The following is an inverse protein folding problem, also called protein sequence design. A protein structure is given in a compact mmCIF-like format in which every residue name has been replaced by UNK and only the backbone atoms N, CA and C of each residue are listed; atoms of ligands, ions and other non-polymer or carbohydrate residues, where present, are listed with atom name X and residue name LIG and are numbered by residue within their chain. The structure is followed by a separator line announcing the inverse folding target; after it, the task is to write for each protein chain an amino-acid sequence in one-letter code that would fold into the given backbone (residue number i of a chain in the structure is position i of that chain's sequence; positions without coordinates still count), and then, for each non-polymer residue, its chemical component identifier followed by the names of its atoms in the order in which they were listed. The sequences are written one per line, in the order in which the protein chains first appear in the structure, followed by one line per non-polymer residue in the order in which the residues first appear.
data_IF_875554103346
#
_entry.id   IF_875554103346
#
_cell.length_a   1.000
_cell.length_b   1.000
_cell.length_c   1.000
_cell.angle_alpha   90.00
_cell.angle_beta   90.00
_cell.angle_gamma   90.00
#
_symmetry.space_group_name_H-M   'P 1'
#
loop_
_entity.id
_entity.type
_entity.pdbx_description
1 polymer ?
#
# COMPACT_ATOMS: atom_id res chain seq x y z
N UNK A 1 60.60 55.41 -0.25
CA UNK A 1 61.24 54.62 0.74
C UNK A 1 62.88 54.44 0.05
N UNK A 2 63.59 54.05 1.27
CA UNK A 2 65.07 54.06 0.87
C UNK A 2 65.26 52.50 0.61
N UNK A 3 65.71 52.15 -0.34
CA UNK A 3 66.15 50.78 -0.95
C UNK A 3 67.69 50.54 -0.10
N UNK A 4 67.76 49.58 -0.23
CA UNK A 4 69.15 49.42 0.69
C UNK A 4 69.74 47.52 -0.15
N UNK A 5 70.60 48.01 -0.66
CA UNK A 5 71.45 46.78 -1.69
C UNK A 5 71.65 45.82 -0.67
N UNK A 6 71.19 44.40 -1.03
CA UNK A 6 72.09 43.44 0.09
C UNK A 6 73.40 42.92 -0.35
N UNK A 7 74.10 43.42 -1.24
CA UNK A 7 74.97 43.07 -0.78
C UNK A 7 76.34 43.91 -0.91
N UNK A 8 75.69 45.16 -1.03
CA UNK A 8 76.88 46.68 0.13
C UNK A 8 76.66 46.96 0.95
N UNK A 9 74.63 46.79 1.39
CA UNK A 9 74.01 47.74 2.14
C UNK A 9 74.09 49.23 1.97
N UNK A 10 75.10 49.60 0.74
CA UNK A 10 74.21 50.86 0.16
C UNK A 10 73.19 51.07 -0.16
N UNK A 11 72.64 52.16 1.32
CA UNK A 11 71.16 52.84 0.87
C UNK A 11 70.74 54.33 -0.33
N UNK A 12 70.27 53.82 -1.11
CA UNK A 12 69.82 54.65 -2.22
C UNK A 12 68.40 55.28 -2.14
N UNK A 13 67.74 56.47 -2.67
CA UNK A 13 66.74 56.40 -2.37
C UNK A 13 65.89 56.39 -3.73
N UNK A 14 66.52 56.94 -4.77
CA UNK A 14 66.02 56.44 -6.10
C UNK A 14 66.10 55.39 -6.86
N UNK A 15 65.38 54.90 -7.67
CA UNK A 15 65.53 53.75 -8.44
C UNK A 15 66.50 54.02 -9.47
N UNK A 16 67.45 53.10 -9.52
CA UNK A 16 68.54 52.95 -10.39
C UNK A 16 67.88 52.07 -11.94
N UNK A 17 67.75 53.14 -12.69
CA UNK A 17 67.48 52.53 -14.26
C UNK A 17 67.18 51.28 -15.09
N UNK A 18 68.83 50.75 -14.19
CA UNK A 18 69.36 49.64 -15.09
C UNK A 18 68.91 48.44 -13.77
N UNK A 19 68.58 48.78 -12.75
CA UNK A 19 68.31 47.31 -11.10
C UNK A 19 69.83 47.47 -11.04
N UNK A 20 70.91 47.84 -11.52
CA UNK A 20 71.87 47.93 -10.55
C UNK A 20 72.41 48.97 -9.57
N UNK A 21 73.37 48.16 -8.58
CA UNK A 21 73.25 49.22 -7.14
C UNK A 21 74.50 50.31 -8.19
N UNK A 22 74.45 51.71 -7.64
CA UNK A 22 75.60 52.33 -8.10
C UNK A 22 76.73 52.47 -7.25
N UNK A 23 76.87 52.19 -6.17
CA UNK A 23 78.41 51.37 -5.52
C UNK A 23 78.77 50.05 -5.86
N UNK A 24 78.12 49.12 -6.08
CA UNK A 24 78.84 47.96 -6.35
C UNK A 24 78.66 47.03 -7.70
N UNK A 25 77.75 48.24 -8.36
CA UNK A 25 77.01 47.11 -9.85
C UNK A 25 76.51 45.75 -9.66
N UNK A 26 76.62 45.35 -8.27
CA UNK A 26 75.51 44.47 -8.66
C UNK A 26 74.40 44.47 -9.50
N UNK A 27 73.59 43.46 -10.02
CA UNK A 27 72.07 43.34 -9.53
C UNK A 27 71.40 43.04 -8.97
N UNK A 28 70.43 44.21 -8.58
CA UNK A 28 69.27 43.87 -7.32
C UNK A 28 67.94 43.55 -8.03
N UNK A 29 67.29 43.07 -7.42
CA UNK A 29 66.01 42.68 -7.73
C UNK A 29 64.94 43.11 -6.72
N UNK A 30 64.57 44.48 -7.35
CA UNK A 30 63.89 45.69 -6.81
C UNK A 30 62.33 45.29 -6.79
N UNK A 31 61.67 45.32 -5.46
CA UNK A 31 59.76 45.07 -5.76
C UNK A 31 59.30 46.33 -6.43
N UNK A 32 58.22 45.66 -7.65
CA UNK A 32 57.54 46.38 -8.25
C UNK A 32 56.98 47.51 -7.65
N UNK A 33 57.17 49.12 -8.02
CA UNK A 33 55.95 49.99 -6.53
C UNK A 33 54.87 49.88 -7.55
N UNK A 34 54.22 49.03 -7.49
CA UNK A 34 52.76 49.45 -8.10
C UNK A 34 52.10 50.15 -7.24
N UNK A 35 51.11 50.76 -7.33
CA UNK A 35 50.11 51.24 -6.89
C UNK A 35 49.09 50.64 -5.79
N UNK A 36 48.62 51.60 -4.76
CA UNK A 36 48.14 50.17 -3.91
C UNK A 36 46.90 48.98 -4.59
N UNK A 37 46.07 49.77 -5.14
CA UNK A 37 45.07 49.21 -6.31
C UNK A 37 45.57 47.72 -7.36
N UNK A 38 46.91 48.33 -8.19
CA UNK A 38 47.51 47.16 -8.73
C UNK A 38 47.86 46.00 -7.43
N UNK A 39 48.45 46.23 -6.31
CA UNK A 39 48.72 45.07 -5.54
C UNK A 39 47.11 44.63 -5.46
N UNK A 40 46.15 44.76 -4.48
CA UNK A 40 45.24 44.59 -4.03
C UNK A 40 44.55 43.73 -5.61
N UNK A 41 44.58 44.11 -6.87
CA UNK A 41 44.20 43.21 -7.72
C UNK A 41 45.02 42.00 -7.69
N UNK A 42 46.42 41.92 -7.77
CA UNK A 42 47.37 41.15 -7.48
C UNK A 42 47.21 39.92 -6.78
N UNK A 43 46.36 40.30 -5.59
CA UNK A 43 46.23 39.42 -4.24
C UNK A 43 45.08 38.53 -4.77
N UNK A 44 43.84 39.36 -5.10
CA UNK A 44 43.10 39.07 -5.37
C UNK A 44 42.73 37.50 -6.54
N UNK A 45 43.63 37.99 -7.00
CA UNK A 45 44.23 37.21 -8.48
C UNK A 45 44.93 35.60 -7.79
N UNK A 46 46.23 35.92 -7.21
CA UNK A 46 46.63 34.67 -6.34
C UNK A 46 45.45 33.58 -5.52
N UNK A 47 44.30 34.63 -4.68
CA UNK A 47 43.68 34.03 -4.03
C UNK A 47 42.50 32.87 -4.68
N UNK A 48 42.88 33.81 -5.94
CA UNK A 48 41.08 33.09 -6.87
C UNK A 48 42.19 31.66 -7.28
N UNK A 49 43.11 32.30 -8.01
CA UNK A 49 44.37 30.65 -8.19
C UNK A 49 43.74 29.83 -7.43
N UNK A 50 44.60 30.27 -5.79
CA UNK A 50 44.46 29.44 -4.87
C UNK A 50 43.15 28.56 -4.40
N UNK A 51 42.21 29.09 -4.98
CA UNK A 51 40.52 28.48 -4.47
C UNK A 51 40.38 27.58 -5.49
N UNK A 52 41.36 27.49 -6.49
CA UNK A 52 40.54 27.20 -8.12
C UNK A 52 41.40 25.55 -8.13
N UNK A 53 42.68 25.88 -7.44
CA UNK A 53 43.60 24.58 -7.13
C UNK A 53 42.96 24.11 -5.97
N UNK A 54 42.57 24.52 -4.75
CA UNK A 54 41.60 23.73 -4.17
C UNK A 54 40.36 22.88 -4.47
N UNK A 55 39.59 23.80 -5.19
CA UNK A 55 38.78 23.04 -5.97
C UNK A 55 38.95 21.70 -6.51
N UNK A 56 40.17 21.95 -7.59
CA UNK A 56 40.45 20.61 -8.17
C UNK A 56 41.21 19.87 -7.61
N UNK A 57 41.49 19.93 -6.87
CA UNK A 57 42.55 18.75 -5.13
C UNK A 57 41.30 18.27 -4.79
N UNK A 58 40.36 18.44 -4.67
CA UNK A 58 38.69 17.92 -3.88
C UNK A 58 38.30 17.18 -4.81
N UNK A 59 37.73 17.28 -6.04
CA UNK A 59 37.46 16.78 -7.13
C UNK A 59 38.40 15.57 -7.71
N UNK A 60 39.90 15.86 -7.35
CA UNK A 60 40.61 14.80 -7.63
C UNK A 60 40.63 13.01 -6.10
N UNK A 61 40.67 13.96 -5.41
CA UNK A 61 40.40 12.79 -4.15
C UNK A 61 39.27 12.23 -3.85
N UNK A 62 37.74 12.80 -4.71
CA UNK A 62 36.78 12.20 -4.47
C UNK A 62 36.45 11.19 -6.59
N UNK A 63 37.72 10.85 -7.09
CA UNK A 63 37.68 9.93 -8.33
C UNK A 63 37.01 8.56 -7.55
N UNK A 64 35.67 7.89 -7.63
CA UNK A 64 35.69 6.76 -7.07
C UNK A 64 36.52 5.80 -8.16
N UNK A 65 37.39 4.84 -7.20
CA UNK A 65 38.11 4.47 -8.59
C UNK A 65 37.15 3.50 -9.14
N UNK A 66 36.87 3.69 -10.35
CA UNK A 66 35.85 2.67 -11.14
C UNK A 66 36.17 1.05 -11.14
N UNK A 67 37.67 0.37 -11.08
CA UNK A 67 38.11 -1.07 -10.83
C UNK A 67 37.01 -1.68 -9.83
N UNK A 68 37.37 -0.79 -8.97
CA UNK A 68 37.23 -1.48 -7.37
C UNK A 68 35.49 -1.55 -7.41
N UNK A 69 35.01 -0.95 -7.99
CA UNK A 69 33.26 -0.69 -8.29
C UNK A 69 32.89 -1.95 -8.89
N UNK A 70 33.95 -2.59 -10.13
CA UNK A 70 33.36 -4.14 -10.67
C UNK A 70 34.23 -5.24 -9.71
N UNK A 71 34.51 -4.58 -8.84
CA UNK A 71 35.48 -5.92 -8.04
C UNK A 71 33.35 -7.41 -7.77
N UNK A 72 34.28 -8.19 -8.52
CA UNK A 72 32.81 -9.38 -8.12
C UNK A 72 31.98 -9.47 -7.09
N UNK A 73 33.50 -9.44 -5.90
CA UNK A 73 32.63 -9.24 -4.34
C UNK A 73 31.82 -7.93 -4.26
N UNK A 74 31.47 -6.49 -4.72
CA UNK A 74 31.13 -5.66 -4.56
C UNK A 74 29.83 -6.01 -5.13
N UNK A 75 30.07 -6.59 -6.31
CA UNK A 75 28.78 -7.00 -7.03
C UNK A 75 27.50 -7.82 -7.05
N UNK A 76 28.24 -8.56 -5.98
CA UNK A 76 27.62 -10.05 -5.13
C UNK A 76 27.16 -9.67 -3.70
N UNK A 77 27.82 -8.33 -3.50
CA UNK A 77 27.18 -7.83 -1.76
C UNK A 77 25.90 -7.19 -2.35
N UNK A 78 26.07 -6.31 -3.22
CA UNK A 78 24.89 -5.97 -4.20
C UNK A 78 23.86 -6.07 -4.36
N UNK A 79 24.37 -7.71 -5.15
CA UNK A 79 23.04 -8.41 -5.69
C UNK A 79 22.05 -8.84 -4.21
N UNK A 80 22.99 -9.47 -2.98
CA UNK A 80 22.86 -10.09 -2.38
C UNK A 80 21.78 -9.15 -1.56
N UNK A 81 22.21 -7.42 -0.79
CA UNK A 81 21.36 -6.68 -0.65
C UNK A 81 19.85 -6.58 -1.13
N UNK A 82 20.46 -6.54 -2.71
CA UNK A 82 18.99 -6.16 -3.03
C UNK A 82 17.75 -7.44 -3.29
N UNK A 83 18.48 -9.06 -3.27
CA UNK A 83 17.82 -10.33 -3.00
C UNK A 83 17.07 -10.08 -1.78
N UNK A 84 17.76 -9.36 -0.55
CA UNK A 84 17.13 -9.85 0.79
C UNK A 84 16.11 -8.72 1.04
N UNK A 85 16.24 -7.35 0.20
CA UNK A 85 15.22 -6.43 0.61
C UNK A 85 14.10 -6.55 -0.21
N UNK A 86 14.02 -7.34 -1.64
CA UNK A 86 13.07 -8.23 -2.52
C UNK A 86 12.24 -8.65 -1.40
N UNK A 87 12.86 -9.81 -1.10
CA UNK A 87 12.49 -10.93 0.28
C UNK A 87 11.36 -9.94 1.28
N UNK A 88 12.00 -9.29 2.27
CA UNK A 88 11.58 -8.40 3.29
C UNK A 88 10.09 -7.59 2.50
N UNK A 89 10.39 -7.08 1.52
CA UNK A 89 8.88 -6.22 0.97
C UNK A 89 8.18 -7.49 0.43
N UNK A 90 8.65 -8.11 0.10
CA UNK A 90 7.31 -9.51 -0.46
C UNK A 90 6.41 -9.75 1.15
N UNK A 91 7.44 -10.21 1.62
CA UNK A 91 6.76 -10.64 3.58
C UNK A 91 5.73 -9.37 3.83
N UNK A 92 5.83 -8.20 3.65
CA UNK A 92 5.18 -7.11 4.16
C UNK A 92 4.27 -6.30 3.14
N UNK A 93 4.11 -7.06 1.50
CA UNK A 93 3.02 -6.61 1.32
C UNK A 93 1.78 -7.64 1.49
N UNK A 94 0.93 -6.99 2.42
CA UNK A 94 -0.11 -7.23 2.54
C UNK A 94 -1.39 -7.32 1.15
N UNK A 95 -2.19 -8.22 0.90
CA UNK A 95 -2.54 -7.92 -0.71
C UNK A 95 -3.66 -7.26 -0.16
N UNK A 96 -3.48 -6.23 -1.10
CA UNK A 96 -4.40 -5.27 -0.66
C UNK A 96 -5.55 -5.70 -2.02
N UNK A 97 -6.53 -6.40 -0.86
CA UNK A 97 -7.76 -7.06 -1.54
C UNK A 97 -8.75 -6.27 -1.46
N UNK A 98 -8.52 -5.28 -2.55
CA UNK A 98 -9.49 -4.17 -3.17
C UNK A 98 -11.01 -5.30 -3.86
N UNK A 99 -11.57 -5.74 -2.69
CA UNK A 99 -12.76 -6.54 -3.18
C UNK A 99 -13.69 -5.25 -4.11
N UNK A 100 -13.70 -5.87 -5.29
CA UNK A 100 -15.00 -4.47 -5.96
C UNK A 100 -15.79 -4.13 -4.94
N UNK A 101 -15.98 -2.82 -5.20
CA UNK A 101 -16.96 -2.13 -4.60
C UNK A 101 -18.09 -2.64 -4.83
N UNK A 102 -18.72 -3.44 -4.28
CA UNK A 102 -20.54 -4.61 -4.72
C UNK A 102 -21.55 -3.12 -4.29
N UNK A 103 -21.93 -2.65 -5.33
CA UNK A 103 -22.99 -1.68 -4.97
C UNK A 103 -24.06 -2.10 -3.78
N UNK A 104 -23.87 -1.50 -2.71
CA UNK A 104 -24.97 -2.03 -1.90
C UNK A 104 -26.49 -2.60 -2.87
N UNK A 105 -26.90 -1.80 -3.08
CA UNK A 105 -28.02 -2.55 -3.53
C UNK A 105 -28.10 -3.60 -3.94
N UNK A 106 -26.76 -4.45 -4.73
CA UNK A 106 -26.66 -5.45 -5.48
C UNK A 106 -26.57 -6.57 -4.36
N UNK A 107 -25.51 -6.33 -3.64
CA UNK A 107 -25.47 -7.17 -2.31
C UNK A 107 -27.01 -7.57 -1.49
N UNK A 108 -27.47 -6.58 -1.45
CA UNK A 108 -28.68 -7.14 -0.71
C UNK A 108 -29.63 -7.76 -1.27
N UNK A 109 -30.19 -7.44 -2.72
CA UNK A 109 -30.44 -8.16 -3.81
C UNK A 109 -30.07 -9.43 -3.92
N UNK A 110 -28.98 -9.78 -4.20
CA UNK A 110 -28.00 -11.38 -4.11
C UNK A 110 -28.63 -11.93 -3.17
N UNK A 111 -28.29 -11.35 -1.58
CA UNK A 111 -28.30 -11.82 -0.75
C UNK A 111 -29.90 -11.99 0.06
N UNK A 112 -31.09 -11.11 -0.48
CA UNK A 112 -32.32 -11.64 -0.81
C UNK A 112 -33.00 -12.64 -1.40
N UNK A 113 -31.87 -12.73 -2.76
CA UNK A 113 -32.68 -13.67 -3.29
C UNK A 113 -32.16 -15.48 -2.53
N UNK A 114 -30.67 -15.13 -2.03
CA UNK A 114 -30.23 -16.35 -1.43
C UNK A 114 -31.75 -16.89 -0.42
N UNK A 115 -32.02 -15.68 0.74
CA UNK A 115 -32.93 -15.74 1.47
C UNK A 115 -34.12 -16.75 0.80
N UNK A 116 -34.73 -16.01 -0.23
CA UNK A 116 -35.70 -16.93 -1.09
C UNK A 116 -35.63 -18.26 -1.21
N UNK A 117 -34.46 -18.20 -1.47
CA UNK A 117 -34.39 -19.87 -2.11
C UNK A 117 -34.04 -20.78 -0.63
N UNK A 118 -33.97 -20.44 0.03
CA UNK A 118 -33.76 -20.60 1.46
C UNK A 118 -35.15 -20.98 1.67
N UNK A 119 -35.89 -19.95 2.05
CA UNK A 119 -37.19 -20.12 1.81
C UNK A 119 -38.20 -21.48 1.20
N UNK A 120 -37.78 -21.24 -0.13
CA UNK A 120 -38.05 -22.32 -1.26
C UNK A 120 -38.20 -23.96 -0.76
N UNK A 121 -36.59 -23.76 -0.32
CA UNK A 121 -36.20 -25.50 0.54
C UNK A 121 -36.82 -25.74 1.74
N UNK A 122 -37.12 -24.45 2.23
CA UNK A 122 -37.58 -24.88 3.86
C UNK A 122 -39.15 -25.44 3.33
N UNK A 123 -39.38 -24.61 2.61
CA UNK A 123 -41.35 -25.26 2.29
C UNK A 123 -41.42 -26.53 0.87
N UNK A 124 -40.31 -26.58 0.48
CA UNK A 124 -39.99 -28.12 -0.10
C UNK A 124 -40.13 -29.18 1.24
N UNK A 125 -39.53 -28.90 2.69
CA UNK A 125 -39.05 -30.23 3.08
C UNK A 125 -40.42 -30.10 3.94
N UNK A 126 -41.01 -29.01 4.13
CA UNK A 126 -41.75 -29.00 5.55
C UNK A 126 -43.58 -28.82 4.90
N UNK A 127 -43.50 -28.09 3.80
CA UNK A 127 -44.74 -27.93 2.71
C UNK A 127 -44.78 -26.75 3.17
N UNK A 128 -44.56 -26.04 4.11
CA UNK A 128 -45.24 -24.59 4.44
C UNK A 128 -43.74 -23.56 4.41
N UNK A 129 -44.18 -22.54 4.85
CA UNK A 129 -43.38 -21.65 4.73
C UNK A 129 -43.29 -21.16 6.59
N UNK A 130 -42.08 -20.70 6.92
CA UNK A 130 -42.25 -20.04 8.32
C UNK A 130 -43.19 -19.14 8.65
N UNK A 131 -43.59 -19.25 10.01
CA UNK A 131 -45.00 -18.15 10.66
C UNK A 131 -43.86 -16.89 10.80
N UNK A 132 -45.02 -15.97 10.60
CA UNK A 132 -44.14 -14.19 11.43
C UNK A 132 -43.54 -14.53 12.44
N UNK A 133 -43.89 -15.57 13.72
CA UNK A 133 -43.85 -15.66 15.27
C UNK A 133 -42.16 -16.22 15.31
N UNK A 134 -41.58 -16.85 14.23
CA UNK A 134 -40.63 -17.62 14.49
C UNK A 134 -39.78 -16.90 13.02
N UNK A 135 -40.35 -16.87 11.99
CA UNK A 135 -39.69 -15.39 10.82
C UNK A 135 -38.71 -16.29 10.19
N UNK A 136 -37.62 -15.79 9.45
CA UNK A 136 -36.25 -16.07 9.21
C UNK A 136 -35.39 -16.73 10.42
N UNK A 137 -35.50 -16.87 11.43
CA UNK A 137 -34.72 -17.78 12.12
C UNK A 137 -34.78 -19.29 11.93
N UNK A 138 -36.27 -19.47 11.91
CA UNK A 138 -36.42 -21.13 10.92
C UNK A 138 -35.27 -21.73 9.97
N UNK A 139 -34.74 -20.91 9.48
CA UNK A 139 -33.68 -21.07 8.22
C UNK A 139 -32.21 -21.67 9.06
N UNK A 140 -31.92 -20.92 9.84
CA UNK A 140 -30.52 -20.84 10.57
C UNK A 140 -31.08 -22.36 11.93
N UNK A 141 -32.04 -22.07 12.85
CA UNK A 141 -32.18 -22.92 14.22
C UNK A 141 -33.53 -23.52 13.86
N UNK A 142 -33.09 -25.13 14.08
CA UNK A 142 -34.98 -25.86 14.18
C UNK A 142 -35.65 -25.82 14.90
N UNK A 143 -36.78 -25.05 14.30
CA UNK A 143 -38.06 -24.75 15.45
C UNK A 143 -38.99 -25.94 15.72
N UNK A 144 -38.54 -27.24 15.82
CA UNK A 144 -39.10 -28.21 16.47
C UNK A 144 -40.22 -29.10 16.17
N UNK A 145 -40.15 -28.69 14.01
CA UNK A 145 -41.31 -28.92 13.09
C UNK A 145 -40.67 -30.35 12.12
N UNK A 146 -41.63 -30.86 12.48
CA UNK A 146 -41.01 -31.93 11.59
C UNK A 146 -40.91 -31.78 10.38
N UNK A 147 -39.90 -32.51 9.63
CA UNK A 147 -39.44 -32.65 8.23
C UNK A 147 -38.27 -31.38 7.90
N UNK A 148 -37.85 -30.70 9.25
CA UNK A 148 -36.78 -29.58 9.10
C UNK A 148 -35.45 -30.16 8.65
N UNK A 149 -34.83 -30.17 7.68
CA UNK A 149 -33.86 -30.94 7.37
C UNK A 149 -32.58 -29.77 7.23
N UNK A 150 -32.54 -28.25 7.45
CA UNK A 150 -31.41 -27.39 8.07
C UNK A 150 -30.26 -27.56 8.38
N UNK A 151 -29.50 -26.30 8.56
CA UNK A 151 -30.06 -25.50 8.07
C UNK A 151 -29.66 -24.73 7.09
N UNK A 152 -30.98 -24.25 6.49
CA UNK A 152 -30.51 -23.71 4.93
C UNK A 152 -29.90 -22.62 4.53
N UNK A 153 -29.63 -21.82 5.45
CA UNK A 153 -28.36 -20.48 5.61
C UNK A 153 -27.59 -20.78 6.78
N UNK A 154 -26.42 -20.46 6.27
CA UNK A 154 -25.30 -20.70 7.59
C UNK A 154 -25.42 -19.75 8.50
N UNK A 155 -25.97 -18.33 8.53
CA UNK A 155 -25.71 -17.34 8.93
C UNK A 155 -27.08 -16.37 8.99
N UNK A 156 -27.77 -15.46 9.43
CA UNK A 156 -28.83 -14.48 9.20
C UNK A 156 -28.05 -13.25 9.08
N UNK A 157 -27.40 -12.80 7.90
CA UNK A 157 -27.01 -11.14 8.12
C UNK A 157 -28.32 -10.30 7.61
N UNK A 158 -27.41 -8.96 8.20
CA UNK A 158 -28.01 -8.16 8.05
C UNK A 158 -27.67 -7.25 7.05
N UNK A 159 -28.77 -6.36 6.00
CA UNK A 159 -28.49 -5.72 5.06
C UNK A 159 -27.14 -4.64 5.30
N UNK A 160 -26.66 -4.66 3.64
CA UNK A 160 -25.54 -3.27 3.77
C UNK A 160 -25.98 -2.29 4.54
N UNK A 161 -26.76 -2.12 5.00
CA UNK A 161 -27.30 -0.79 5.89
C UNK A 161 -27.49 -0.82 7.22
N UNK A 162 -27.22 -2.53 7.41
CA UNK A 162 -27.28 -2.91 9.35
C UNK A 162 -28.61 -2.79 9.15
N UNK A 163 -29.81 -2.95 8.51
CA UNK A 163 -31.37 -2.60 8.91
C UNK A 163 -31.38 -4.53 8.80
N UNK A 164 -32.21 -5.49 9.70
CA UNK A 164 -32.68 -6.68 9.33
C UNK A 164 -33.75 -6.80 8.47
N UNK A 165 -33.65 -7.65 7.42
CA UNK A 165 -34.64 -8.15 6.85
C UNK A 165 -35.99 -7.97 6.89
N UNK A 166 -37.37 -7.68 6.53
CA UNK A 166 -38.69 -7.67 6.97
C UNK A 166 -39.07 -9.00 6.08
N UNK A 167 -40.03 -9.88 6.93
CA UNK A 167 -40.26 -11.51 6.52
C UNK A 167 -42.05 -11.01 6.75
N UNK A 168 -42.86 -11.49 6.06
CA UNK A 168 -44.25 -11.41 6.42
C UNK A 168 -44.81 -12.86 5.73
N UNK A 169 -45.44 -13.73 6.40
CA UNK A 169 -46.67 -14.51 5.33
C UNK A 169 -47.59 -14.59 5.91
N UNK A 170 -48.85 -14.48 4.69
CA UNK A 170 -50.21 -14.52 4.52
C UNK A 170 -50.26 -16.27 4.09
N UNK A 171 -51.24 -17.01 4.63
CA UNK A 171 -50.76 -18.66 5.15
C UNK A 171 -51.98 -18.94 3.39
N UNK A 172 -51.24 -19.16 2.58
CA UNK A 172 -51.35 -19.98 0.95
C UNK A 172 -50.70 -18.82 -0.25
N UNK A 173 -50.38 -17.74 0.33
CA UNK A 173 -49.15 -17.02 -0.47
C UNK A 173 -47.97 -16.86 -0.47
N UNK A 174 -47.54 -16.28 -1.61
CA UNK A 174 -45.73 -16.17 -1.26
C UNK A 174 -45.48 -15.14 -0.24
N UNK A 175 -44.08 -15.74 0.61
CA UNK A 175 -43.80 -14.44 2.19
C UNK A 175 -43.43 -13.50 1.52
N UNK A 176 -43.84 -12.19 1.88
CA UNK A 176 -43.41 -10.81 1.34
C UNK A 176 -42.19 -10.90 2.39
N UNK A 177 -40.92 -10.95 1.53
CA UNK A 177 -39.38 -10.36 2.03
C UNK A 177 -39.34 -9.18 1.48
N UNK A 178 -38.35 -8.31 2.12
CA UNK A 178 -37.72 -7.41 1.66
C UNK A 178 -36.52 -6.47 2.64
N UNK A 179 -35.64 -5.44 1.88
CA UNK A 179 -34.77 -4.98 2.76
C UNK A 179 -35.56 -3.58 2.48
N UNK A 180 -35.48 -2.54 3.70
CA UNK A 180 -35.71 -1.39 3.60
C UNK A 180 -35.23 0.17 3.20
N UNK A 181 -33.53 -0.87 2.58
CA UNK A 181 -33.17 0.29 2.02
C UNK A 181 -32.29 0.99 2.74
N UNK A 182 -31.88 2.03 1.86
CA UNK A 182 -30.77 3.17 2.72
C UNK A 182 -31.76 3.94 3.58
N UNK A 183 -32.89 4.39 3.43
CA UNK A 183 -33.91 4.96 4.51
C UNK A 183 -33.95 3.86 5.58
N UNK A 184 -34.00 3.02 5.65
CA UNK A 184 -34.38 2.25 6.92
C UNK A 184 -35.78 1.94 7.65
N UNK A 185 -37.07 2.41 6.39
CA UNK A 185 -38.17 2.52 6.91
C UNK A 185 -39.19 1.57 5.29
N UNK A 186 -39.89 1.15 6.30
CA UNK A 186 -40.59 0.15 5.38
C UNK A 186 -41.80 1.24 4.57
N UNK A 187 -42.35 -0.44 3.17
CA UNK A 187 -43.41 0.44 1.83
C UNK A 187 -42.61 1.74 1.51
N UNK A 188 -41.40 2.08 1.42
CA UNK A 188 -40.84 3.10 0.19
C UNK A 188 -40.26 2.76 -0.87
N UNK A 189 -40.31 3.42 -2.01
CA UNK A 189 -40.15 3.12 -3.20
C UNK A 189 -38.96 2.38 -2.86
N UNK A 190 -37.73 2.88 -2.64
CA UNK A 190 -36.60 2.13 -2.09
C UNK A 190 -36.14 0.66 -2.05
N UNK A 191 -37.50 -0.06 -1.23
CA UNK A 191 -37.57 -0.96 -0.79
C UNK A 191 -37.41 -2.20 -1.97
N UNK A 192 -36.34 -3.23 -1.58
CA UNK A 192 -35.75 -3.77 -2.64
C UNK A 192 -36.60 -5.15 -2.17
N UNK A 193 -36.80 -6.33 -3.43
CA UNK A 193 -37.58 -7.40 -3.37
C UNK A 193 -36.54 -8.37 -3.99
N UNK A 194 -36.54 -9.96 -3.93
CA UNK A 194 -36.21 -10.87 -4.24
C UNK A 194 -37.20 -10.99 -5.61
N UNK A 195 -36.56 -11.60 -6.80
CA UNK A 195 -36.86 -12.04 -7.82
C UNK A 195 -38.05 -13.10 -7.25
N UNK A 196 -39.29 -12.89 -7.51
CA UNK A 196 -40.27 -14.08 -7.17
C UNK A 196 -40.07 -15.53 -7.78
N UNK A 197 -39.46 -15.70 -8.97
CA UNK A 197 -39.04 -17.39 -8.91
C UNK A 197 -37.88 -17.97 -8.17
N UNK A 198 -37.37 -16.75 -7.59
CA UNK A 198 -36.15 -17.76 -6.51
C UNK A 198 -36.74 -18.19 -5.30
N UNK A 199 -38.41 -18.33 -5.34
CA UNK A 199 -38.81 -19.17 -4.01
C UNK A 199 -39.23 -20.16 -4.68
N UNK A 200 -39.07 -20.62 -5.56
CA UNK A 200 -39.45 -21.86 -6.27
C UNK A 200 -37.41 -22.43 -6.82
N UNK A 201 -36.71 -22.87 -6.08
CA UNK A 201 -35.22 -23.28 -6.61
C UNK A 201 -35.01 -24.51 -7.36
N UNK A 202 -36.66 -25.02 -7.96
CA UNK A 202 -36.59 -26.47 -8.26
C UNK A 202 -36.00 -27.86 -8.19
N UNK A 203 -35.45 -28.63 -8.61
CA UNK A 203 -35.37 -29.52 -7.99
C UNK A 203 -33.59 -29.91 -8.04
N UNK A 204 -32.91 -29.28 -8.91
CA UNK A 204 -31.35 -29.61 -9.07
C UNK A 204 -30.83 -29.42 -7.69
N UNK A 205 -30.91 -28.94 -6.74
CA UNK A 205 -30.48 -29.03 -5.57
C UNK A 205 -30.38 -30.10 -4.35
N UNK A 206 -31.35 -30.93 -4.74
CA UNK A 206 -31.82 -32.20 -4.04
C UNK A 206 -30.28 -33.19 -4.52
N UNK A 207 -29.77 -32.99 -5.80
CA UNK A 207 -28.81 -34.30 -6.33
C UNK A 207 -27.90 -34.48 -5.30
N UNK A 208 -27.66 -33.37 -4.52
CA UNK A 208 -26.17 -33.51 -3.33
C UNK A 208 -26.53 -33.46 -1.85
N UNK A 209 -27.62 -33.26 -1.85
CA UNK A 209 -28.28 -32.82 -0.25
C UNK A 209 -28.26 -34.04 1.20
N UNK A 210 -27.49 -33.48 1.39
CA UNK A 210 -26.65 -34.46 2.63
C UNK A 210 -27.73 -33.81 4.19
N UNK A 211 -29.44 -35.01 4.53
CA UNK A 211 -29.58 -33.97 5.35
C UNK A 211 -28.84 -33.42 7.05
N UNK A 212 -29.62 -32.72 7.61
CA UNK A 212 -29.18 -32.12 8.67
C UNK A 212 -28.14 -33.29 9.36
N UNK A 213 -28.81 -34.10 9.90
CA UNK A 213 -28.02 -35.12 10.96
C UNK A 213 -26.42 -35.67 10.56
N UNK A 214 -26.42 -36.07 8.84
CA UNK A 214 -25.19 -36.11 8.67
C UNK A 214 -24.40 -35.02 8.65
N UNK A 215 -24.78 -33.61 8.21
CA UNK A 215 -24.02 -32.40 8.17
C UNK A 215 -22.92 -31.86 9.34
N UNK A 216 -23.75 -32.35 10.48
CA UNK A 216 -23.43 -31.96 11.75
C UNK A 216 -22.19 -32.98 12.24
N UNK A 217 -22.31 -33.99 11.70
CA UNK A 217 -21.08 -35.28 12.10
C UNK A 217 -19.86 -35.69 11.46
N UNK A 218 -19.03 -34.65 11.35
CA UNK A 218 -18.39 -34.78 10.77
C UNK A 218 -17.29 -34.92 12.06
N UNK A 219 -16.94 -35.61 13.02
CA UNK A 219 -16.57 -36.06 13.80
C UNK A 219 -17.23 -37.50 14.56
N UNK A 220 -16.30 -38.60 13.81
CA UNK A 220 -16.47 -40.31 14.50
C UNK A 220 -17.68 -40.46 14.47
N UNK A 221 -18.25 -41.58 13.10
CA UNK A 221 -18.77 -42.88 13.36
C UNK A 221 -18.14 -43.93 13.39
N UNK A 222 -17.33 -44.47 14.22
CA UNK A 222 -16.52 -45.76 13.81
C UNK A 222 -17.25 -46.87 13.97
N UNK A 223 -18.27 -46.87 12.74
CA UNK A 223 -18.91 -48.07 12.84
C UNK A 223 -18.10 -49.71 13.29
N UNK A 224 -19.08 -50.49 14.34
CA UNK A 224 -18.62 -51.40 14.83
C UNK A 224 -18.82 -52.83 13.57
N UNK A 225 -17.75 -53.39 13.41
CA UNK A 225 -17.84 -54.89 12.57
C UNK A 225 -18.77 -55.55 12.73
N UNK A 226 -19.66 -55.86 11.74
CA UNK A 226 -20.17 -56.89 12.36
C UNK A 226 -20.35 -58.04 10.93
#
# INVERSE_FOLDING_TARGET
MAFRCPYCQYRFEERPQHARCPSCNHSVRLPAIGTPEERAARRRRINRMAVDAARRMTREKFKPDARKLHSPRVLFGFILILGVVGILLMRKAEPVRRSPRELPHQTALRQLNTLATALGRYHFHVGDFPPDSVGLRALVEDPGIKGWDGPYINQLLSDPWKTPYAYRYVTNALPMLFSCGPDGTNSTPDDLRPDPASFNPGTEWTNGWVSAPYRRNFIVIKEPSR
#
